data_IF_083490468085
#
_entry.id   IF_083490468085
#
_cell.length_a   1.000
_cell.length_b   1.000
_cell.length_c   1.000
_cell.angle_alpha   90.00
_cell.angle_beta   90.00
_cell.angle_gamma   90.00
#
_symmetry.space_group_name_H-M   'P 1'
#
loop_
_entity.id
_entity.type
_entity.pdbx_description
1 polymer ?
#
# COMPACT_ATOMS: atom_id res chain seq x y z
N UNK A 1 23.50 29.00 9.72
CA UNK A 1 23.66 27.60 8.79
C UNK A 1 22.99 26.59 9.52
N UNK A 2 21.60 26.85 9.72
CA UNK A 2 21.18 25.54 10.45
C UNK A 2 19.28 24.94 9.85
N UNK A 3 19.09 25.62 8.94
CA UNK A 3 18.00 25.16 7.83
C UNK A 3 18.04 24.25 7.15
N UNK A 4 19.00 23.73 6.64
CA UNK A 4 19.85 22.95 5.58
C UNK A 4 19.15 21.45 6.14
N UNK A 5 19.33 21.18 7.60
CA UNK A 5 19.40 19.88 7.72
C UNK A 5 18.21 19.48 8.88
N UNK A 6 16.95 20.07 8.66
CA UNK A 6 15.54 19.82 8.48
C UNK A 6 14.63 19.65 7.98
N UNK A 7 14.78 19.83 6.33
CA UNK A 7 14.29 19.98 5.57
C UNK A 7 14.79 18.06 4.90
N UNK A 8 15.75 17.72 4.78
CA UNK A 8 16.65 16.13 4.97
C UNK A 8 16.09 15.10 5.42
N UNK A 9 15.84 15.57 7.15
CA UNK A 9 15.19 14.79 7.94
C UNK A 9 13.45 14.21 7.43
N UNK A 10 12.81 15.39 7.16
CA UNK A 10 11.38 15.48 7.38
C UNK A 10 11.40 15.19 6.04
N UNK A 11 12.15 15.33 4.51
CA UNK A 11 11.93 14.96 3.21
C UNK A 11 12.24 12.82 3.50
N UNK A 12 13.23 12.23 4.25
CA UNK A 12 13.33 11.05 4.38
C UNK A 12 12.11 10.25 5.72
N UNK A 13 11.91 11.02 6.73
CA UNK A 13 10.73 10.48 7.37
C UNK A 13 9.27 10.30 6.37
N UNK A 14 9.20 11.49 5.55
CA UNK A 14 8.31 11.25 4.79
C UNK A 14 8.39 10.11 3.36
N UNK A 15 9.27 9.76 3.12
CA UNK A 15 9.58 8.49 2.10
C UNK A 15 9.73 7.30 3.09
N UNK A 16 10.19 7.64 4.56
CA UNK A 16 9.95 6.01 5.32
C UNK A 16 8.22 5.30 5.36
N UNK A 17 7.99 6.92 5.42
CA UNK A 17 6.05 7.03 6.39
C UNK A 17 5.23 6.31 4.86
N UNK A 18 5.94 6.53 3.33
CA UNK A 18 5.57 6.14 2.24
C UNK A 18 5.77 4.71 1.79
N UNK A 19 6.79 4.21 2.31
CA UNK A 19 7.28 3.27 2.08
C UNK A 19 6.47 2.23 3.22
N UNK A 20 5.99 2.61 4.75
CA UNK A 20 5.40 1.97 5.35
C UNK A 20 3.68 1.95 5.06
N UNK A 21 3.40 2.71 4.45
CA UNK A 21 1.62 2.90 3.86
C UNK A 21 1.88 1.80 2.68
N UNK A 22 2.49 1.64 1.97
CA UNK A 22 2.66 1.02 0.70
C UNK A 22 3.17 -0.67 1.35
N UNK A 23 3.76 -0.44 2.21
CA UNK A 23 3.65 -2.00 2.54
C UNK A 23 2.87 -2.39 3.32
N UNK A 24 2.21 -1.99 4.39
CA UNK A 24 1.11 -1.71 4.65
C UNK A 24 -0.63 -2.27 3.75
N UNK A 25 -0.23 -1.57 2.38
CA UNK A 25 -1.18 -1.67 1.34
C UNK A 25 -1.20 -2.72 0.94
N UNK A 26 0.60 -3.19 0.45
CA UNK A 26 0.30 -4.75 -0.02
C UNK A 26 0.22 -5.56 0.53
N UNK A 27 0.02 -5.92 1.83
CA UNK A 27 -0.45 -6.62 2.78
C UNK A 27 -1.56 -6.62 3.24
N UNK A 28 -2.33 -5.92 2.99
CA UNK A 28 -3.95 -6.12 2.84
C UNK A 28 -4.75 -6.76 1.37
N UNK A 29 -3.75 -6.19 0.54
CA UNK A 29 -4.15 -6.62 -0.64
C UNK A 29 -3.79 -8.11 -1.09
N UNK A 30 -2.54 -8.78 -0.67
CA UNK A 30 -1.74 -9.89 -1.20
C UNK A 30 -2.06 -10.95 -0.29
N UNK A 31 -3.01 -10.91 0.49
CA UNK A 31 -3.42 -12.22 1.92
C UNK A 31 -4.84 -12.89 1.34
N UNK A 32 -5.88 -11.74 0.87
CA UNK A 32 -6.95 -11.93 1.31
C UNK A 32 -7.45 -12.00 2.65
N UNK A 33 -6.36 -10.94 2.95
CA UNK A 33 -7.18 -10.43 4.24
C UNK A 33 -8.71 -10.53 4.55
N UNK A 34 -9.16 -10.61 5.80
CA UNK A 34 -10.53 -10.80 6.21
C UNK A 34 -10.36 -9.23 6.04
N UNK A 35 -10.47 -8.56 6.42
CA UNK A 35 -10.72 -6.75 5.95
C UNK A 35 -11.01 -6.66 4.63
N UNK A 36 -10.21 -7.13 3.72
CA UNK A 36 -10.39 -7.05 2.12
C UNK A 36 -11.59 -8.24 1.66
N UNK A 37 -11.47 -9.09 2.07
CA UNK A 37 -12.73 -10.09 1.83
C UNK A 37 -14.35 -9.22 2.62
N UNK A 38 -14.00 -8.60 3.71
CA UNK A 38 -15.48 -8.22 4.34
C UNK A 38 -15.64 -6.73 3.32
N UNK A 39 -14.66 -5.83 2.51
CA UNK A 39 -14.58 -5.29 2.02
C UNK A 39 -15.12 -5.28 0.74
N UNK A 40 -14.88 -6.08 -0.10
CA UNK A 40 -15.68 -6.97 -1.12
C UNK A 40 -16.60 -7.13 -0.81
N UNK A 41 -17.14 -7.83 0.20
CA UNK A 41 -18.68 -8.09 0.23
C UNK A 41 -19.54 -6.80 0.47
N UNK A 42 -19.28 -6.27 1.44
CA UNK A 42 -19.52 -4.75 1.72
C UNK A 42 -20.05 -4.32 0.39
N UNK A 43 -18.69 -3.93 -0.55
CA UNK A 43 -19.52 -3.00 -1.94
C UNK A 43 -19.68 -4.07 -3.43
N UNK A 44 -20.39 -4.71 -2.86
CA UNK A 44 -20.67 -6.04 -3.69
C UNK A 44 -19.75 -6.61 -4.89
N UNK A 45 -18.40 -6.79 -4.67
CA UNK A 45 -17.14 -6.90 -5.64
C UNK A 45 -16.83 -8.05 -5.53
N UNK A 46 -16.71 -8.88 -6.43
CA UNK A 46 -16.36 -10.20 -6.58
C UNK A 46 -14.48 -10.02 -6.55
N UNK A 47 -14.32 -10.71 -5.55
CA UNK A 47 -13.18 -10.95 -4.60
C UNK A 47 -12.11 -11.28 -5.75
N UNK A 48 -12.71 -12.23 -6.36
CA UNK A 48 -11.18 -13.08 -7.75
C UNK A 48 -11.26 -12.03 -8.96
N UNK A 49 -12.24 -11.36 -9.18
CA UNK A 49 -11.62 -10.17 -10.27
C UNK A 49 -11.21 -8.96 -9.74
N UNK A 50 -11.60 -8.60 -8.33
CA UNK A 50 -10.63 -7.45 -7.51
C UNK A 50 -8.69 -8.14 -7.97
N UNK A 51 -8.69 -8.93 -6.98
CA UNK A 51 -7.24 -9.37 -7.11
C UNK A 51 -6.57 -9.43 -8.16
N UNK A 52 -7.42 -10.08 -9.41
CA UNK A 52 -6.81 -9.77 -10.52
C UNK A 52 -6.32 -8.92 -11.34
N UNK A 53 -7.60 -7.75 -11.19
CA UNK A 53 -6.78 -6.55 -11.61
C UNK A 53 -5.62 -5.92 -10.48
N UNK A 54 -5.44 -6.75 -9.30
CA UNK A 54 -4.62 -5.48 -7.95
C UNK A 54 -3.21 -6.30 -8.69
N UNK A 55 -3.53 -7.38 -8.77
CA UNK A 55 -2.35 -8.56 -8.66
C UNK A 55 -0.78 -7.98 -10.36
N UNK A 56 -1.21 -7.00 -11.09
CA UNK A 56 -0.28 -6.83 -12.03
C UNK A 56 0.49 -5.68 -11.21
N UNK A 57 -0.15 -5.14 -10.68
CA UNK A 57 0.10 -3.69 -9.91
C UNK A 57 1.14 -4.26 -8.66
N UNK A 58 0.61 -5.55 -8.01
CA UNK A 58 1.81 -5.93 -6.88
C UNK A 58 2.49 -6.14 -7.44
N UNK A 59 2.75 -6.87 -8.72
CA UNK A 59 4.20 -7.39 -9.29
C UNK A 59 5.16 -6.58 -10.20
N UNK A 60 4.16 -5.48 -10.36
CA UNK A 60 5.05 -4.22 -10.41
C UNK A 60 6.21 -3.10 -9.18
N UNK A 61 5.64 -3.42 -8.14
CA UNK A 61 6.09 -3.05 -7.09
C UNK A 61 6.97 -3.65 -6.16
N UNK A 62 7.31 -4.64 -6.58
CA UNK A 62 7.95 -6.05 -6.21
C UNK A 62 9.23 -5.85 -7.03
N UNK A 63 9.53 -4.84 -7.68
CA UNK A 63 10.65 -5.14 -8.72
C UNK A 63 11.63 -4.14 -8.46
#
# INVERSE_FOLDING_TARGET
MLEFNGLWTISNCKKTESLVEKSKAISWLSDFSQDFVETCILADCDQLYVKNKIQPILKGLTR
#
